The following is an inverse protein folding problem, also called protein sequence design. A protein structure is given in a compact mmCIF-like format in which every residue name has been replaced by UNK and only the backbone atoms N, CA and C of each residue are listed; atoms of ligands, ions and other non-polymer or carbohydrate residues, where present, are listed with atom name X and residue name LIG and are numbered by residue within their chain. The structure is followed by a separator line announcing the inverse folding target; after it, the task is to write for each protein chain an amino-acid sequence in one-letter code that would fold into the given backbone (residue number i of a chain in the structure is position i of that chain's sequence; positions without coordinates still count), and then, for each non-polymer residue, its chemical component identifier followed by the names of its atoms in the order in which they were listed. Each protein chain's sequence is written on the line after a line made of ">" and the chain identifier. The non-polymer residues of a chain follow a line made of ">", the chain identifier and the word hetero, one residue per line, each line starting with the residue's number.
data_IF_139597692930
#
_entry.id   IF_139597692930
#
_cell.length_a   1.000
_cell.length_b   1.000
_cell.length_c   1.000
_cell.angle_alpha   90.00
_cell.angle_beta   90.00
_cell.angle_gamma   90.00
#
_symmetry.space_group_name_H-M   'P 1'
#
loop_
_entity.id
_entity.type
_entity.pdbx_description
1 polymer ?
#
# COMPACT_ATOMS: atom_id res chain seq x y z
N UNK A 1 8.63 -34.43 26.21
CA UNK A 1 9.89 -34.80 25.03
C UNK A 1 11.01 -35.45 26.58
N UNK A 2 11.62 -34.15 27.09
CA UNK A 2 12.54 -34.42 28.01
C UNK A 2 12.51 -35.75 28.76
N UNK A 3 11.59 -36.23 29.18
CA UNK A 3 11.52 -37.56 30.35
C UNK A 3 12.17 -38.47 29.22
N UNK A 4 12.15 -38.54 27.77
CA UNK A 4 12.08 -40.27 26.77
C UNK A 4 13.42 -40.08 26.74
N UNK A 5 13.80 -38.89 26.18
CA UNK A 5 15.46 -39.09 26.01
C UNK A 5 16.41 -39.58 26.78
N UNK A 6 16.21 -38.74 28.30
CA UNK A 6 16.46 -39.25 29.49
C UNK A 6 16.77 -40.54 29.50
N UNK A 7 15.95 -41.20 29.60
CA UNK A 7 15.42 -42.71 29.24
C UNK A 7 16.25 -43.78 28.91
N UNK A 8 16.31 -42.68 27.39
CA UNK A 8 17.50 -43.38 26.39
C UNK A 8 18.23 -43.83 26.83
N UNK A 9 19.18 -42.64 27.45
CA UNK A 9 20.31 -42.72 27.22
C UNK A 9 21.18 -43.25 28.50
N UNK A 10 19.75 -43.10 29.56
CA UNK A 10 20.24 -44.18 30.85
C UNK A 10 20.17 -46.09 30.59
N UNK A 11 19.63 -46.12 29.40
CA UNK A 11 19.66 -47.63 28.92
C UNK A 11 20.91 -48.00 28.27
N UNK A 12 21.12 -46.75 27.19
CA UNK A 12 22.45 -47.08 26.23
C UNK A 12 23.68 -47.14 27.74
N UNK A 13 23.99 -46.36 28.60
CA UNK A 13 24.85 -46.40 29.64
C UNK A 13 25.11 -47.54 30.34
N UNK A 14 23.65 -47.86 30.77
CA UNK A 14 23.57 -49.68 30.87
C UNK A 14 24.04 -51.05 30.30
N UNK A 15 23.89 -50.63 28.77
CA UNK A 15 23.67 -51.64 27.78
C UNK A 15 25.49 -51.26 27.80
N UNK A 16 26.55 -49.81 27.53
CA UNK A 16 27.20 -49.75 27.64
C UNK A 16 28.53 -50.51 28.49
N UNK A 17 28.09 -50.06 30.27
CA UNK A 17 28.98 -51.11 30.85
C UNK A 17 28.94 -52.39 31.28
N UNK A 18 27.92 -52.94 30.74
CA UNK A 18 27.55 -54.71 30.56
C UNK A 18 28.78 -55.28 29.10
N UNK A 19 28.96 -54.33 28.19
CA UNK A 19 29.60 -54.41 27.12
C UNK A 19 31.25 -54.93 27.57
N UNK A 20 31.37 -53.45 28.40
CA UNK A 20 32.80 -53.33 29.15
C UNK A 20 33.09 -54.50 29.74
N UNK A 21 32.33 -55.30 30.77
CA UNK A 21 32.74 -55.72 31.75
C UNK A 21 32.93 -57.16 31.14
N UNK A 22 32.50 -57.35 29.66
CA UNK A 22 32.13 -58.55 29.29
C UNK A 22 33.84 -58.33 28.65
N UNK A 23 34.21 -57.61 28.04
CA UNK A 23 35.48 -57.61 27.43
C UNK A 23 36.50 -58.04 28.44
N UNK A 24 36.33 -57.09 29.69
CA UNK A 24 38.08 -57.32 30.69
C UNK A 24 37.80 -59.04 31.00
N UNK A 25 36.56 -59.61 31.21
CA UNK A 25 36.25 -60.83 31.42
C UNK A 25 37.24 -61.84 30.28
N UNK A 26 37.28 -61.48 29.29
CA UNK A 26 37.72 -62.13 28.13
C UNK A 26 38.93 -61.91 28.09
N UNK A 27 39.66 -60.80 28.42
CA UNK A 27 41.27 -61.00 28.65
C UNK A 27 42.20 -61.61 29.68
N UNK A 28 41.32 -61.70 30.72
CA UNK A 28 41.27 -62.93 31.78
C UNK A 28 41.44 -63.99 31.53
N UNK A 29 40.64 -64.43 30.76
CA UNK A 29 40.66 -65.72 30.07
C UNK A 29 41.52 -66.21 29.23
N UNK A 30 42.16 -65.15 28.50
CA UNK A 30 43.01 -65.53 27.44
C UNK A 30 44.37 -65.55 28.43
N UNK A 31 44.58 -64.44 29.48
CA UNK A 31 45.65 -65.02 30.61
C UNK A 31 45.59 -66.41 30.99
N UNK A 32 44.56 -66.91 31.44
CA UNK A 32 44.69 -68.20 31.82
C UNK A 32 44.78 -69.47 31.07
N UNK A 33 44.25 -69.22 29.78
CA UNK A 33 44.75 -70.40 28.96
C UNK A 33 46.30 -69.98 28.42
N UNK A 34 46.87 -68.78 28.05
CA UNK A 34 48.43 -68.76 27.76
C UNK A 34 49.08 -69.45 28.68
N UNK A 35 49.01 -68.84 30.36
CA UNK A 35 49.71 -69.76 31.39
C UNK A 35 49.90 -71.41 31.64
N UNK A 36 48.57 -71.90 30.83
CA UNK A 36 48.74 -73.34 30.97
C UNK A 36 49.63 -73.92 29.57
N UNK A 37 49.90 -73.35 28.83
CA UNK A 37 50.63 -74.02 27.62
C UNK A 37 52.24 -73.95 27.52
N UNK A 38 52.86 -73.93 29.21
CA UNK A 38 54.48 -74.33 29.43
C UNK A 38 55.65 -73.57 29.23
N UNK A 39 56.59 -73.66 29.05
CA UNK A 39 57.96 -72.61 29.38
C UNK A 39 58.49 -72.22 27.62
N UNK A 40 57.77 -73.35 27.14
CA UNK A 40 58.47 -73.71 25.41
C UNK A 40 57.66 -73.02 24.64
N UNK A 41 56.63 -71.69 24.85
CA UNK A 41 56.05 -70.76 23.88
C UNK A 41 55.84 -69.33 24.91
N UNK A 42 56.71 -69.27 25.64
CA UNK A 42 56.97 -68.04 26.75
C UNK A 42 56.66 -66.80 25.62
N UNK A 43 58.07 -66.87 24.73
CA UNK A 43 57.68 -65.62 23.84
C UNK A 43 56.55 -65.30 23.12
N UNK A 44 55.95 -66.22 22.30
CA UNK A 44 54.69 -66.22 21.74
C UNK A 44 53.61 -66.04 22.83
N UNK A 45 53.21 -66.40 23.76
CA UNK A 45 52.25 -65.99 24.90
C UNK A 45 52.60 -64.47 25.82
N UNK A 46 54.11 -64.18 25.58
CA UNK A 46 54.17 -62.83 25.98
C UNK A 46 52.87 -61.97 24.80
N UNK A 47 53.58 -61.87 23.38
CA UNK A 47 53.41 -61.33 22.27
C UNK A 47 51.89 -61.35 22.09
N UNK A 48 50.92 -62.48 22.31
CA UNK A 48 49.66 -63.10 22.32
C UNK A 48 48.53 -61.75 23.40
N UNK A 49 49.40 -62.32 24.48
CA UNK A 49 49.05 -61.09 25.37
C UNK A 49 49.09 -59.65 25.76
N UNK A 50 50.27 -59.18 25.02
CA UNK A 50 50.64 -58.03 24.45
C UNK A 50 49.24 -57.42 23.67
N UNK A 51 48.84 -58.46 22.56
CA UNK A 51 47.82 -58.21 21.73
C UNK A 51 46.31 -57.98 21.65
N UNK A 52 45.96 -58.82 23.24
CA UNK A 52 44.73 -58.70 23.44
C UNK A 52 44.76 -57.84 24.76
N UNK A 53 45.77 -57.31 25.08
CA UNK A 53 45.53 -55.93 25.78
C UNK A 53 45.44 -54.58 25.33
N UNK A 54 46.26 -54.67 24.20
CA UNK A 54 46.23 -53.92 23.08
C UNK A 54 44.77 -53.38 22.41
N UNK A 55 44.35 -54.32 21.91
CA UNK A 55 43.18 -54.53 21.69
C UNK A 55 41.72 -53.69 22.30
N UNK A 56 42.14 -54.24 23.94
CA UNK A 56 41.21 -53.89 24.83
C UNK A 56 41.06 -52.44 24.72
N UNK A 57 42.55 -51.77 25.17
CA UNK A 57 42.62 -50.54 25.06
C UNK A 57 42.06 -49.29 23.73
N UNK A 58 42.30 -50.11 22.79
CA UNK A 58 41.25 -49.22 21.06
C UNK A 58 39.76 -49.37 21.39
N UNK A 59 39.56 -50.69 21.48
CA UNK A 59 38.05 -51.27 22.13
C UNK A 59 37.08 -49.86 23.01
N UNK A 60 38.18 -49.44 24.26
CA UNK A 60 38.14 -48.95 25.18
C UNK A 60 37.58 -47.21 24.54
N UNK A 61 38.82 -47.16 23.84
CA UNK A 61 39.14 -45.49 23.41
C UNK A 61 38.05 -45.57 22.13
N UNK A 62 37.54 -46.41 21.44
CA UNK A 62 36.49 -46.06 20.45
C UNK A 62 34.93 -45.66 21.19
N UNK A 63 34.57 -46.79 22.38
CA UNK A 63 33.65 -46.32 23.06
C UNK A 63 33.60 -45.17 23.72
N UNK A 64 34.73 -44.72 24.57
CA UNK A 64 34.15 -43.68 25.23
C UNK A 64 34.24 -42.38 24.45
N UNK A 65 34.89 -42.19 22.82
CA UNK A 65 35.03 -41.71 21.77
C UNK A 65 32.88 -41.31 21.24
N UNK A 66 32.29 -42.73 21.54
CA UNK A 66 31.17 -42.80 20.95
C UNK A 66 30.02 -42.23 22.11
N UNK A 67 30.50 -42.44 23.22
CA UNK A 67 29.82 -42.13 24.79
C UNK A 67 29.85 -40.35 24.72
N UNK A 68 30.88 -40.00 24.08
CA UNK A 68 30.63 -38.30 23.97
C UNK A 68 30.04 -38.07 22.77
N UNK A 69 30.45 -38.50 21.57
CA UNK A 69 29.44 -37.97 20.96
C UNK A 69 27.62 -38.16 20.43
N UNK A 70 27.55 -39.17 21.93
CA UNK A 70 25.86 -39.61 21.64
C UNK A 70 25.17 -38.37 22.73
N UNK A 71 26.30 -37.78 23.50
CA UNK A 71 26.06 -36.72 24.55
C UNK A 71 26.17 -35.37 24.11
N UNK A 72 26.89 -35.05 22.93
CA UNK A 72 27.01 -33.49 22.02
C UNK A 72 25.79 -33.97 21.50
N UNK A 73 25.53 -35.06 20.46
CA UNK A 73 24.19 -35.05 20.18
C UNK A 73 23.09 -34.63 20.33
N UNK A 74 22.82 -35.53 21.71
CA UNK A 74 22.07 -35.04 22.62
C UNK A 74 21.27 -33.60 23.21
N UNK A 75 22.82 -33.11 23.20
CA UNK A 75 23.40 -31.36 23.32
C UNK A 75 22.11 -30.58 22.56
N UNK A 76 23.26 -31.02 21.26
CA UNK A 76 22.86 -30.39 20.32
C UNK A 76 21.00 -30.39 19.66
N UNK A 77 20.17 -31.33 19.56
CA UNK A 77 19.34 -31.83 19.61
C UNK A 77 18.28 -31.04 21.06
N UNK A 78 18.65 -31.13 22.07
CA UNK A 78 17.80 -30.19 22.97
C UNK A 78 18.13 -28.90 22.77
N UNK A 79 18.94 -28.35 22.94
CA UNK A 79 19.57 -26.93 22.01
C UNK A 79 18.46 -26.31 21.18
N UNK A 80 18.62 -27.46 20.07
CA UNK A 80 17.56 -27.14 18.77
C UNK A 80 16.03 -27.16 18.83
N UNK A 81 15.13 -27.88 19.81
CA UNK A 81 13.65 -27.86 20.04
C UNK A 81 13.94 -26.47 20.90
N UNK A 82 14.80 -26.26 22.17
CA UNK A 82 14.75 -25.36 22.59
C UNK A 82 14.33 -24.09 22.02
N UNK A 83 15.33 -23.45 21.18
CA UNK A 83 15.42 -22.38 20.38
C UNK A 83 14.22 -22.61 19.05
N UNK A 84 14.10 -23.70 18.78
CA UNK A 84 12.37 -23.77 17.81
C UNK A 84 11.33 -23.03 18.49
N UNK A 85 10.87 -24.09 19.64
CA UNK A 85 10.10 -23.37 20.52
C UNK A 85 9.80 -21.87 21.06
N UNK A 86 11.54 -21.52 21.26
CA UNK A 86 11.26 -19.84 21.74
C UNK A 86 10.81 -19.09 20.54
N UNK A 87 11.04 -19.27 19.36
CA UNK A 87 11.27 -18.93 18.54
C UNK A 87 9.84 -18.83 17.58
N UNK A 88 8.96 -20.16 17.95
CA UNK A 88 7.70 -20.15 17.63
C UNK A 88 6.79 -19.52 18.77
N UNK A 89 7.39 -19.17 19.90
CA UNK A 89 6.36 -18.29 21.21
C UNK A 89 6.28 -16.96 20.70
N UNK A 90 7.63 -16.60 20.20
CA UNK A 90 7.72 -15.04 19.67
C UNK A 90 7.17 -15.13 18.55
N UNK A 91 6.85 -15.95 17.48
CA UNK A 91 6.21 -15.67 15.99
C UNK A 91 4.68 -15.35 16.75
N UNK A 92 4.31 -16.49 17.64
CA UNK A 92 2.93 -16.17 18.00
C UNK A 92 2.88 -15.01 18.77
N UNK A 93 3.42 -14.19 19.92
CA UNK A 93 3.22 -12.78 21.01
C UNK A 93 3.63 -12.22 19.67
N UNK A 94 4.35 -11.82 18.87
CA UNK A 94 4.50 -10.95 17.57
C UNK A 94 2.91 -10.95 16.73
N UNK A 95 2.50 -11.92 16.34
CA UNK A 95 1.34 -12.03 15.56
C UNK A 95 -0.01 -11.84 15.98
N UNK A 96 -0.07 -12.19 17.26
CA UNK A 96 -1.45 -11.63 18.36
C UNK A 96 -1.04 -10.26 18.95
N UNK A 97 -0.07 -9.25 18.83
CA UNK A 97 0.08 -8.13 19.42
C UNK A 97 -0.28 -6.96 18.42
N UNK A 98 0.12 -7.54 16.54
CA UNK A 98 0.05 -7.01 15.32
C UNK A 98 -1.51 -6.88 15.34
N UNK A 99 -2.34 -7.99 15.60
CA UNK A 99 -4.19 -8.37 15.68
C UNK A 99 -4.23 -7.12 16.43
N UNK A 100 -3.86 -6.83 17.78
CA UNK A 100 -4.65 -6.20 18.68
C UNK A 100 -4.26 -4.69 18.01
N UNK A 101 -3.26 -4.33 17.89
CA UNK A 101 -3.09 -3.05 17.25
C UNK A 101 -3.88 -2.68 16.14
N UNK A 102 -4.23 -3.75 15.04
CA UNK A 102 -5.32 -3.13 13.82
C UNK A 102 -6.34 -3.09 14.33
N UNK A 103 -7.06 -3.82 15.08
CA UNK A 103 -8.24 -3.73 15.88
C UNK A 103 -8.69 -2.34 16.48
N UNK A 104 -7.02 -2.10 17.58
CA UNK A 104 -7.38 -0.79 17.79
C UNK A 104 -7.79 0.70 16.54
N UNK A 105 -6.78 0.19 15.95
CA UNK A 105 -6.77 1.60 14.82
C UNK A 105 -8.19 1.29 13.90
N UNK A 106 -8.78 0.43 14.04
CA UNK A 106 -9.84 0.06 13.28
C UNK A 106 -11.18 0.98 14.14
N UNK A 107 -11.39 0.61 15.50
CA UNK A 107 -11.89 1.26 16.22
C UNK A 107 -12.32 2.55 16.00
N UNK A 108 -11.11 3.47 15.93
CA UNK A 108 -10.50 5.06 15.76
C UNK A 108 -10.69 4.99 14.68
N UNK A 109 -10.72 4.54 13.37
CA UNK A 109 -11.49 5.29 12.27
C UNK A 109 -12.83 5.02 12.49
N UNK A 110 -13.65 4.21 12.90
CA UNK A 110 -14.97 3.85 12.99
C UNK A 110 -15.60 5.29 13.76
N UNK A 111 -15.04 5.42 15.08
CA UNK A 111 -15.68 6.80 15.81
C UNK A 111 -14.94 8.01 15.05
N UNK A 112 -14.13 8.13 14.10
CA UNK A 112 -13.72 9.80 13.67
C UNK A 112 -14.88 9.44 12.17
N UNK A 113 -15.39 8.74 12.07
CA UNK A 113 -15.94 8.05 10.78
C UNK A 113 -17.25 8.88 11.55
N UNK A 114 -17.89 8.24 12.07
CA UNK A 114 -19.03 8.64 12.98
C UNK A 114 -18.98 10.19 13.67
N UNK A 115 -17.95 10.72 13.83
CA UNK A 115 -18.42 12.16 14.16
C UNK A 115 -18.30 12.76 12.95
N UNK A 116 -17.56 12.67 12.26
CA UNK A 116 -17.52 13.20 11.03
C UNK A 116 -19.11 13.45 10.06
N UNK A 117 -19.81 11.98 10.27
CA UNK A 117 -21.31 11.99 9.85
C UNK A 117 -22.18 12.63 10.91
N UNK A 118 -21.80 12.51 11.90
CA UNK A 118 -22.85 13.61 13.05
C UNK A 118 -22.75 15.17 12.91
N UNK A 119 -21.59 15.60 11.84
CA UNK A 119 -21.18 16.71 11.86
C UNK A 119 -22.17 17.08 10.56
N UNK A 120 -21.77 16.28 9.66
CA UNK A 120 -22.69 16.56 8.51
C UNK A 120 -24.59 16.47 8.52
N UNK A 121 -24.75 15.63 9.40
CA UNK A 121 -26.36 15.25 9.69
C UNK A 121 -26.67 16.59 10.13
N UNK A 122 -26.05 17.08 11.34
CA UNK A 122 -25.95 18.57 12.09
C UNK A 122 -26.37 19.57 10.73
N UNK A 123 -25.45 19.91 9.86
CA UNK A 123 -25.54 20.42 8.44
C UNK A 123 -26.31 20.30 7.54
N UNK A 124 -26.94 19.41 7.25
CA UNK A 124 -28.41 18.86 6.31
C UNK A 124 -29.15 19.03 6.92
N UNK A 125 -29.46 19.18 8.43
CA UNK A 125 -30.37 19.73 9.71
C UNK A 125 -30.37 21.05 9.39
N UNK A 126 -29.58 21.74 9.63
CA UNK A 126 -29.49 23.32 9.30
C UNK A 126 -30.05 24.24 8.29
N UNK A 127 -29.30 23.27 7.18
CA UNK A 127 -29.89 23.78 5.44
C UNK A 127 -31.22 23.75 5.58
N UNK A 128 -31.96 22.45 5.61
CA UNK A 128 -33.38 21.58 5.45
C UNK A 128 -34.42 23.35 6.18
N UNK A 129 -33.97 23.26 7.58
CA UNK A 129 -34.60 24.90 8.03
C UNK A 129 -34.46 26.18 7.40
N UNK A 130 -33.24 26.39 6.96
CA UNK A 130 -32.67 27.44 6.23
C UNK A 130 -34.03 27.26 4.64
N UNK A 131 -34.13 26.20 4.14
CA UNK A 131 -34.95 25.94 3.33
C UNK A 131 -36.66 26.16 3.07
N UNK A 132 -36.88 25.96 4.55
CA UNK A 132 -38.23 26.08 5.32
C UNK A 132 -38.62 27.46 5.27
N UNK A 133 -37.63 28.26 5.15
CA UNK A 133 -37.72 29.92 6.07
C UNK A 133 -37.66 30.70 4.79
N UNK A 134 -36.62 30.02 3.46
CA UNK A 134 -36.85 30.58 2.17
C UNK A 134 -38.08 30.64 1.14
N UNK A 135 -38.97 29.21 1.35
CA UNK A 135 -40.23 28.83 0.69
C UNK A 135 -41.10 29.95 1.81
N UNK A 136 -41.34 29.66 3.09
CA UNK A 136 -42.06 30.52 3.75
C UNK A 136 -42.28 31.95 3.12
N UNK A 137 -40.99 32.91 3.19
CA UNK A 137 -40.42 34.27 2.39
C UNK A 137 -40.98 34.45 0.74
N UNK A 138 -40.63 33.38 0.69
CA UNK A 138 -41.09 33.40 -0.93
C UNK A 138 -42.57 33.82 -1.08
N UNK A 139 -43.87 32.48 0.09
CA UNK A 139 -44.61 32.62 -0.48
C UNK A 139 -45.38 34.08 0.13
N UNK A 140 -45.04 34.88 1.45
CA UNK A 140 -45.25 35.28 1.79
C UNK A 140 -45.19 37.22 0.28
N UNK A 141 -44.21 36.83 -0.67
CA UNK A 141 -43.77 37.82 -1.40
C UNK A 141 -44.66 37.48 -2.19
N UNK A 142 -45.08 36.51 -3.02
CA UNK A 142 -45.98 35.98 -3.65
C UNK A 142 -47.32 36.48 -3.61
N UNK A 143 -48.29 36.73 -2.08
CA UNK A 143 -49.06 37.01 -1.82
C UNK A 143 -48.95 38.63 -2.06
N UNK A 144 -48.15 39.35 -1.16
CA UNK A 144 -47.99 40.88 -1.22
C UNK A 144 -48.13 41.37 -2.66
N UNK A 145 -47.46 40.91 -3.58
CA UNK A 145 -47.14 41.26 -4.80
C UNK A 145 -48.39 41.07 -5.61
N UNK A 146 -48.92 39.90 -5.80
CA UNK A 146 -50.37 39.68 -6.06
C UNK A 146 -51.50 40.65 -5.47
N UNK A 147 -51.11 41.25 -4.41
CA UNK A 147 -52.29 41.68 -3.41
C UNK A 147 -51.92 43.77 -3.96
N UNK A 148 -50.73 43.83 -4.27
CA UNK A 148 -50.63 45.28 -4.92
C UNK A 148 -50.49 45.23 -6.48
N UNK A 149 -50.44 44.33 -6.95
CA UNK A 149 -51.09 44.40 -8.32
C UNK A 149 -52.36 44.77 -8.23
N UNK A 150 -52.99 43.84 -7.28
CA UNK A 150 -54.78 43.96 -7.88
C UNK A 150 -55.20 45.18 -6.93
N UNK A 151 -54.55 46.19 -6.29
CA UNK A 151 -54.86 47.51 -5.86
C UNK A 151 -54.37 48.66 -6.95
N UNK A 152 -53.27 48.46 -7.57
CA UNK A 152 -52.58 49.28 -8.10
C UNK A 152 -53.78 49.91 -9.40
N UNK A 153 -54.82 49.40 -9.90
CA UNK A 153 -55.41 49.63 -11.25
C UNK A 153 -56.75 50.73 -10.29
N UNK A 154 -57.10 50.66 -8.81
CA UNK A 154 -57.37 51.65 -8.43
C UNK A 154 -56.77 53.05 -8.04
N UNK A 155 -55.60 52.96 -7.44
CA UNK A 155 -54.41 53.46 -7.26
C UNK A 155 -53.92 54.39 -8.69
N UNK A 156 -54.07 53.69 -9.80
CA UNK A 156 -54.02 54.74 -11.25
C UNK A 156 -54.69 55.29 -11.52
N UNK A 157 -56.53 55.13 -11.55
CA UNK A 157 -57.48 55.25 -11.85
C UNK A 157 -57.79 57.11 -10.99
N UNK A 158 -57.28 56.79 -9.20
CA UNK A 158 -57.14 57.87 -8.61
C UNK A 158 -56.51 59.41 -9.13
N UNK A 159 -54.81 58.61 -8.68
CA UNK A 159 -54.17 59.13 -9.77
C UNK A 159 -54.20 60.57 -11.17
N UNK A 160 -54.71 59.74 -11.70
CA UNK A 160 -54.97 60.06 -13.08
C UNK A 160 -56.03 60.78 -12.87
N UNK A 161 -57.34 61.12 -12.47
CA UNK A 161 -58.48 61.74 -11.58
C UNK A 161 -57.88 62.80 -11.02
N UNK A 162 -57.03 62.93 -10.37
CA UNK A 162 -56.07 64.16 -9.38
C UNK A 162 -55.19 64.82 -10.72
N UNK A 163 -54.58 64.29 -11.21
CA UNK A 163 -53.48 64.76 -12.26
C UNK A 163 -54.09 65.17 -13.14
N UNK A 164 -55.57 65.09 -13.74
CA UNK A 164 -56.27 65.48 -15.15
C UNK A 164 -57.11 67.17 -14.15
N UNK A 165 -56.63 67.37 -13.12
CA UNK A 165 -57.40 68.86 -12.52
C UNK A 165 -55.92 69.46 -12.69
N UNK A 166 -54.80 69.07 -12.70
CA UNK A 166 -53.95 70.33 -12.87
C UNK A 166 -53.39 70.38 -13.95
N UNK A 167 -53.98 71.04 -14.96
CA UNK A 167 -53.42 71.05 -16.54
C UNK A 167 -52.22 72.34 -16.61
N UNK A 168 -52.12 72.94 -15.36
CA UNK A 168 -51.47 74.19 -15.29
C UNK A 168 -49.95 74.33 -15.51
N UNK A 169 -49.66 72.81 -15.51
CA UNK A 169 -47.72 72.77 -14.96
C UNK A 169 -46.87 72.07 -16.35
N UNK A 170 -47.36 72.36 -17.48
CA UNK A 170 -47.04 71.62 -18.56
C UNK A 170 -46.09 72.54 -18.85
N UNK A 171 -45.64 73.62 -18.61
CA UNK A 171 -44.61 74.76 -19.25
C UNK A 171 -44.52 74.70 -20.73
N UNK A 172 -45.68 74.54 -21.84
CA UNK A 172 -45.07 74.25 -23.44
C UNK A 172 -45.32 73.43 -23.47
N UNK A 173 -44.82 72.08 -23.26
CA UNK A 173 -44.70 71.03 -23.74
C UNK A 173 -45.77 70.30 -23.90
N UNK A 174 -46.42 69.71 -25.37
CA UNK A 174 -47.43 68.68 -25.32
C UNK A 174 -47.12 67.36 -24.37
N UNK A 175 -47.88 66.83 -23.46
CA UNK A 175 -47.97 65.77 -22.66
C UNK A 175 -47.23 64.59 -23.24
N UNK A 176 -47.53 64.69 -24.59
CA UNK A 176 -47.05 63.22 -25.42
C UNK A 176 -45.84 63.34 -25.49
N UNK A 177 -45.11 64.48 -25.78
CA UNK A 177 -43.25 65.02 -25.46
C UNK A 177 -42.53 64.46 -24.80
N UNK A 178 -43.19 64.81 -23.76
CA UNK A 178 -42.46 64.71 -22.27
C UNK A 178 -42.50 63.30 -21.68
N UNK A 179 -44.10 62.54 -21.93
CA UNK A 179 -44.33 61.51 -21.47
C UNK A 179 -43.58 60.38 -22.37
N UNK A 180 -43.40 60.92 -23.97
CA UNK A 180 -42.37 59.63 -24.96
C UNK A 180 -40.63 60.10 -24.78
N UNK A 181 -40.63 61.20 -23.88
CA UNK A 181 -38.56 61.31 -23.78
C UNK A 181 -38.27 60.48 -22.63
N UNK A 182 -38.93 60.46 -20.92
CA UNK A 182 -39.21 59.59 -20.06
C UNK A 182 -38.69 58.03 -20.26
N UNK A 183 -40.26 57.65 -21.64
CA UNK A 183 -40.15 56.34 -21.86
C UNK A 183 -39.15 55.96 -22.38
N UNK A 184 -38.57 57.14 -23.89
CA UNK A 184 -37.40 56.51 -24.07
C UNK A 184 -35.59 56.30 -23.20
N UNK A 185 -35.99 57.56 -22.43
CA UNK A 185 -35.22 57.10 -21.47
C UNK A 185 -34.76 56.21 -20.85
N UNK A 186 -35.98 56.15 -20.09
CA UNK A 186 -36.16 54.58 -19.44
C UNK A 186 -36.07 53.29 -20.21
N UNK A 187 -36.62 53.41 -21.29
CA UNK A 187 -35.96 51.97 -22.44
C UNK A 187 -34.93 52.04 -22.70
N UNK A 188 -34.13 53.20 -22.80
CA UNK A 188 -32.73 53.08 -23.23
C UNK A 188 -31.66 52.70 -21.71
N UNK A 189 -31.98 53.11 -20.71
CA UNK A 189 -31.62 53.12 -19.46
C UNK A 189 -31.58 51.28 -19.15
N UNK A 190 -32.59 50.68 -19.34
CA UNK A 190 -33.21 49.64 -19.10
C UNK A 190 -32.36 48.71 -20.24
N UNK A 191 -32.13 49.36 -21.41
CA UNK A 191 -31.46 48.68 -22.84
C UNK A 191 -29.93 48.67 -22.52
N UNK A 192 -29.20 49.34 -21.52
CA UNK A 192 -27.88 49.66 -21.30
C UNK A 192 -27.89 48.75 -20.68
N UNK A 193 -28.35 48.82 -19.23
CA UNK A 193 -28.41 48.12 -18.18
C UNK A 193 -28.73 46.43 -18.56
N UNK A 194 -29.20 45.84 -19.33
CA UNK A 194 -29.25 44.64 -19.50
C UNK A 194 -28.53 43.91 -20.18
N UNK A 195 -27.95 45.00 -21.45
CA UNK A 195 -26.38 44.82 -22.02
C UNK A 195 -25.22 44.68 -21.21
N UNK A 196 -25.30 45.04 -20.19
CA UNK A 196 -24.15 45.33 -19.33
C UNK A 196 -24.04 44.02 -18.41
N UNK A 197 -25.82 43.59 -18.24
CA UNK A 197 -25.64 42.08 -17.66
C UNK A 197 -25.38 41.02 -18.00
N UNK A 198 -25.87 41.04 -19.63
CA UNK A 198 -25.71 39.75 -20.87
C UNK A 198 -24.01 39.91 -20.94
N UNK A 199 -23.55 40.97 -21.06
CA UNK A 199 -21.84 41.00 -21.13
C UNK A 199 -21.33 40.64 -20.07
N UNK A 200 -21.43 40.86 -18.65
CA UNK A 200 -20.90 40.74 -17.46
C UNK A 200 -21.30 38.68 -17.47
N UNK A 201 -22.20 38.63 -17.24
CA UNK A 201 -22.73 37.02 -17.75
C UNK A 201 -21.98 36.18 -18.75
N UNK A 202 -21.50 36.79 -19.96
CA UNK A 202 -21.15 36.11 -21.35
C UNK A 202 -19.31 36.53 -20.63
N UNK A 203 -19.12 36.82 -19.86
CA UNK A 203 -17.49 37.21 -19.36
C UNK A 203 -17.44 35.83 -18.08
N UNK A 204 -18.70 35.80 -17.45
CA UNK A 204 -18.18 34.67 -16.25
C UNK A 204 -18.30 33.86 -16.97
N UNK A 205 -19.47 33.53 -18.25
CA UNK A 205 -19.27 32.17 -18.24
C UNK A 205 -18.27 31.59 -19.09
N UNK A 206 -17.14 32.75 -20.12
CA UNK A 206 -15.78 32.42 -20.58
C UNK A 206 -14.84 31.70 -19.12
N UNK A 207 -14.80 32.84 -18.16
CA UNK A 207 -13.27 32.73 -17.37
C UNK A 207 -14.10 31.51 -16.41
N UNK A 208 -15.17 30.91 -16.22
CA UNK A 208 -15.75 29.95 -15.77
C UNK A 208 -15.61 28.42 -16.52
N UNK A 209 -15.53 28.64 -18.01
CA UNK A 209 -15.13 27.56 -19.04
C UNK A 209 -13.55 26.99 -19.03
N UNK A 210 -12.96 28.40 -19.35
CA UNK A 210 -11.26 28.25 -19.02
C UNK A 210 -10.71 27.29 -17.37
N UNK A 211 -11.62 27.90 -16.47
CA UNK A 211 -11.27 27.22 -15.36
C UNK A 211 -11.31 25.93 -15.13
N UNK A 212 -12.72 25.42 -15.86
CA UNK A 212 -13.16 24.22 -16.17
C UNK A 212 -12.37 23.20 -17.17
N UNK A 213 -11.26 23.95 -18.00
CA UNK A 213 -10.64 23.20 -19.26
C UNK A 213 -9.16 23.28 -18.24
N UNK A 214 -8.83 23.95 -17.50
CA UNK A 214 -7.63 23.63 -16.54
C UNK A 214 -7.72 22.86 -15.51
N UNK A 215 -8.73 22.86 -14.81
CA UNK A 215 -8.63 21.75 -13.88
C UNK A 215 -8.75 20.33 -14.83
N UNK A 216 -9.32 20.09 -15.15
CA UNK A 216 -9.82 18.94 -16.27
C UNK A 216 -8.15 18.28 -17.11
N UNK A 217 -7.23 19.57 -17.09
CA UNK A 217 -6.28 19.39 -17.66
C UNK A 217 -5.41 19.05 -16.15
N UNK A 218 -5.42 19.51 -15.31
CA UNK A 218 -4.77 18.76 -13.75
C UNK A 218 -5.16 17.96 -13.49
N UNK A 219 -6.55 17.40 -13.59
CA UNK A 219 -6.96 16.43 -12.59
C UNK A 219 -7.20 14.64 -13.77
N UNK A 220 -6.86 14.88 -14.76
CA UNK A 220 -6.78 14.31 -15.99
C UNK A 220 -6.16 12.83 -15.88
N UNK A 221 -5.39 12.73 -14.40
CA UNK A 221 -4.43 11.65 -14.16
C UNK A 221 -5.05 11.04 -13.22
N UNK A 222 -5.58 9.24 -13.39
CA UNK A 222 -6.07 8.69 -13.30
C UNK A 222 -5.39 7.33 -12.49
N UNK A 223 -6.00 6.74 -11.45
CA UNK A 223 -5.74 5.43 -10.55
C UNK A 223 -7.09 4.51 -10.66
N UNK A 224 -6.99 3.74 -11.52
CA UNK A 224 -8.10 1.96 -11.87
C UNK A 224 -7.44 1.20 -11.49
N UNK A 225 -8.15 0.76 -10.66
CA UNK A 225 -8.04 -0.80 -9.68
C UNK A 225 -8.88 -1.68 -9.57
N UNK A 226 -8.75 -3.59 -9.28
CA UNK A 226 -9.78 -4.29 -9.85
C UNK A 226 -9.46 -4.99 -11.05
N UNK A 227 -10.86 -4.94 -11.84
CA UNK A 227 -10.24 -5.80 -13.28
C UNK A 227 -10.26 -4.62 -14.11
N UNK A 228 -9.68 -4.87 -14.69
CA UNK A 228 -8.46 -4.19 -15.84
C UNK A 228 -9.51 -4.54 -17.62
N UNK A 229 -9.31 -5.47 -17.11
CA UNK A 229 -9.89 -6.01 -18.90
C UNK A 229 -9.85 -7.71 -18.27
N UNK A 230 -10.90 -8.26 -19.14
CA UNK A 230 -11.50 -9.40 -18.64
C UNK A 230 -10.96 -10.66 -18.20
N UNK A 231 -10.80 -10.72 -16.95
CA UNK A 231 -9.82 -11.94 -15.75
C UNK A 231 -8.73 -11.01 -15.80
N UNK A 232 -8.35 -9.95 -15.47
CA UNK A 232 -7.20 -9.35 -15.65
C UNK A 232 -7.01 -8.52 -14.39
N UNK A 233 -6.80 -8.38 -13.17
CA UNK A 233 -6.78 -7.72 -11.83
C UNK A 233 -5.85 -7.12 -11.58
N UNK A 234 -5.72 -5.72 -11.39
CA UNK A 234 -4.63 -4.70 -11.07
C UNK A 234 -5.19 -3.75 -10.76
N UNK A 235 -3.87 -2.52 -11.03
CA UNK A 235 -4.28 -1.21 -10.87
C UNK A 235 -3.02 -0.91 -11.78
N UNK A 236 -3.78 0.04 -12.49
CA UNK A 236 -3.84 0.82 -13.68
C UNK A 236 -3.60 2.55 -13.34
N UNK A 237 -2.19 3.48 -13.72
CA UNK A 237 -2.06 4.68 -13.76
C UNK A 237 -2.23 5.34 -15.11
N UNK A 238 -2.40 5.96 -15.60
CA UNK A 238 -2.82 6.59 -16.72
C UNK A 238 -2.78 8.21 -16.62
N UNK A 239 -2.92 8.79 -17.92
CA UNK A 239 -3.67 10.37 -18.00
C UNK A 239 -4.83 10.20 -19.14
N UNK A 240 -5.65 10.84 -18.95
CA UNK A 240 -6.95 10.47 -20.43
C UNK A 240 -6.03 10.99 -21.75
N UNK A 241 -5.59 11.85 -21.50
CA UNK A 241 -5.13 12.66 -22.78
C UNK A 241 -3.83 12.21 -23.38
N UNK A 242 -3.30 10.87 -22.01
CA UNK A 242 -1.69 10.64 -22.66
C UNK A 242 -2.14 9.12 -23.07
N UNK A 243 -0.93 8.78 -24.22
CA UNK A 243 -0.95 7.54 -25.04
C UNK A 243 -0.14 6.71 -24.02
N UNK A 244 0.48 6.84 -22.63
CA UNK A 244 1.31 5.99 -21.85
C UNK A 244 0.83 5.75 -20.84
N UNK A 245 0.25 4.62 -20.08
CA UNK A 245 0.04 4.30 -19.06
C UNK A 245 0.51 3.19 -17.91
N UNK A 246 0.69 2.87 -17.36
CA UNK A 246 1.14 1.59 -16.50
C UNK A 246 0.40 1.10 -15.54
N UNK A 247 0.41 -0.16 -16.10
CA UNK A 247 -0.01 -1.39 -15.19
C UNK A 247 0.64 -2.31 -14.23
N UNK A 248 -0.21 -2.40 -12.79
CA UNK A 248 0.40 -3.24 -11.71
C UNK A 248 -0.33 -4.73 -11.97
N UNK A 249 0.25 -6.01 -12.43
CA UNK A 249 0.00 -7.29 -11.99
C UNK A 249 0.47 -8.05 -11.15
N UNK A 250 -0.54 -8.86 -10.37
CA UNK A 250 0.87 -9.84 -9.69
C UNK A 250 1.89 -10.45 -10.10
N UNK A 251 2.05 -11.09 -11.27
CA UNK A 251 2.92 -11.18 -11.66
C UNK A 251 4.17 -10.21 -12.99
N UNK A 252 3.54 -8.88 -12.62
CA UNK A 252 4.10 -7.77 -13.98
C UNK A 252 4.07 -6.87 -13.47
N UNK A 253 4.98 -5.86 -13.81
CA UNK A 253 4.46 -4.29 -13.88
C UNK A 253 5.12 -3.93 -15.37
N UNK A 254 3.95 -2.96 -16.29
CA UNK A 254 3.92 -2.85 -17.21
C UNK A 254 3.69 -1.83 -17.74
N UNK A 255 4.39 -0.97 -18.81
CA UNK A 255 4.80 0.02 -19.24
C UNK A 255 3.87 0.02 -21.05
N UNK A 256 2.95 0.43 -21.03
CA UNK A 256 2.23 0.94 -22.29
C UNK A 256 2.13 2.04 -23.05
N UNK A 257 2.32 1.83 -24.72
CA UNK A 257 2.50 2.98 -25.78
C UNK A 257 0.87 2.87 -26.36
N UNK A 258 -0.38 2.89 -26.17
CA UNK A 258 -1.79 2.88 -26.21
C UNK A 258 -1.97 1.69 -25.70
N UNK A 259 -2.11 0.79 -26.85
CA UNK A 259 -2.33 -0.67 -26.78
C UNK A 259 -1.20 -1.56 -26.98
N UNK A 260 -0.12 -1.21 -26.80
CA UNK A 260 1.10 -1.96 -26.91
C UNK A 260 1.68 -1.83 -25.54
N UNK A 261 2.33 -2.95 -25.21
CA UNK A 261 3.16 -3.22 -23.93
C UNK A 261 4.57 -2.87 -24.58
N UNK A 262 5.00 -1.94 -24.15
CA UNK A 262 6.82 -1.63 -24.46
C UNK A 262 7.55 -2.12 -23.85
N UNK A 263 7.47 -1.75 -22.54
CA UNK A 263 8.52 -3.03 -21.75
C UNK A 263 7.46 -3.30 -20.35
N UNK A 264 8.25 -4.34 -19.99
CA UNK A 264 7.38 -4.59 -18.30
C UNK A 264 8.45 -5.71 -17.67
N UNK A 265 8.67 -5.57 -16.31
CA UNK A 265 9.43 -6.54 -15.26
C UNK A 265 8.30 -7.29 -14.70
N UNK A 266 9.13 -8.47 -15.03
CA UNK A 266 8.73 -9.68 -14.32
C UNK A 266 9.47 -11.03 -14.32
N UNK A 267 9.58 -11.68 -13.04
CA UNK A 267 10.46 -12.51 -12.81
C UNK A 267 12.06 -12.12 -12.52
N UNK A 268 12.15 -11.04 -12.10
CA UNK A 268 13.97 -10.30 -11.88
C UNK A 268 14.26 -9.96 -12.92
N UNK A 269 13.58 -9.83 -14.15
CA UNK A 269 13.74 -9.17 -15.15
C UNK A 269 12.91 -8.37 -15.89
N UNK A 270 13.77 -7.37 -16.74
CA UNK A 270 13.27 -5.94 -17.49
C UNK A 270 13.58 -6.32 -18.94
N UNK A 271 12.04 -6.54 -19.55
CA UNK A 271 11.86 -7.27 -21.01
C UNK A 271 11.11 -5.30 -21.66
N UNK A 272 12.02 -5.20 -22.57
CA UNK A 272 11.77 -3.85 -23.28
C UNK A 272 12.21 -4.11 -24.47
N UNK A 273 11.55 -3.12 -25.57
CA UNK A 273 11.19 -3.24 -26.91
C UNK A 273 12.24 -2.54 -27.41
N UNK A 274 13.07 -1.47 -26.92
CA UNK A 274 13.56 -0.63 -27.41
C UNK A 274 14.38 0.28 -26.19
N UNK A 275 15.62 0.47 -25.96
CA UNK A 275 16.33 1.33 -25.00
C UNK A 275 16.82 2.26 -25.86
N UNK A 276 16.67 3.50 -25.37
CA UNK A 276 17.45 4.68 -26.04
C UNK A 276 18.27 5.05 -24.45
N UNK A 277 19.63 5.28 -24.43
CA UNK A 277 19.85 5.76 -23.31
C UNK A 277 21.28 6.94 -23.64
N UNK A 278 20.55 7.76 -23.42
CA UNK A 278 21.68 9.20 -23.24
C UNK A 278 22.53 10.08 -22.95
N UNK A 279 22.93 8.95 -21.99
CA UNK A 279 24.05 9.57 -21.13
C UNK A 279 24.76 8.23 -20.70
N UNK A 280 24.72 7.16 -19.39
CA UNK A 280 25.35 6.36 -19.43
C UNK A 280 24.57 4.95 -19.26
N UNK A 281 24.57 3.89 -19.95
CA UNK A 281 24.69 2.47 -19.80
C UNK A 281 25.88 1.70 -18.90
N UNK A 282 26.02 1.19 -17.84
CA UNK A 282 26.30 -0.02 -16.60
C UNK A 282 26.07 -1.13 -16.86
N UNK A 283 26.44 -2.03 -16.94
CA UNK A 283 26.09 -3.21 -16.91
C UNK A 283 27.16 -4.05 -16.22
N UNK A 284 26.96 -4.91 -14.86
CA UNK A 284 27.44 -5.11 -14.02
C UNK A 284 27.19 -5.10 -12.60
N UNK A 285 27.96 -5.12 -11.74
CA UNK A 285 28.29 -4.22 -10.13
C UNK A 285 29.59 -4.26 -9.58
N UNK A 286 29.60 -3.11 -8.60
CA UNK A 286 31.16 -2.72 -7.99
C UNK A 286 31.54 -4.46 -7.57
N UNK A 287 31.48 -5.41 -7.26
CA UNK A 287 32.07 -6.52 -6.42
C UNK A 287 32.50 -7.08 -7.53
N UNK A 288 32.02 -7.66 -8.33
CA UNK A 288 32.17 -8.24 -9.75
C UNK A 288 33.38 -7.78 -11.20
N UNK A 289 32.85 -6.45 -10.28
CA UNK A 289 32.98 -4.85 -11.72
C UNK A 289 31.87 -5.40 -12.83
N UNK A 290 32.17 -4.15 -13.59
CA UNK A 290 30.87 -3.73 -14.66
C UNK A 290 31.89 -3.08 -15.56
N UNK A 291 30.95 -2.94 -16.85
CA UNK A 291 30.89 -2.27 -18.07
C UNK A 291 30.25 -0.93 -18.22
N UNK A 292 31.03 0.15 -18.24
CA UNK A 292 30.17 1.51 -18.67
C UNK A 292 30.64 1.83 -19.71
N UNK A 293 29.25 2.14 -20.60
CA UNK A 293 28.90 2.79 -22.04
C UNK A 293 28.71 3.88 -22.35
N UNK A 294 29.66 5.39 -22.31
CA UNK A 294 29.63 6.32 -21.80
C UNK A 294 29.74 7.41 -23.54
N UNK A 295 29.01 7.74 -23.51
CA UNK A 295 29.03 8.95 -25.03
C UNK A 295 30.02 10.28 -25.09
N UNK A 296 31.18 10.71 -24.88
CA UNK A 296 32.16 11.35 -24.96
C UNK A 296 31.83 11.63 -26.04
N UNK A 297 32.66 13.37 -26.31
CA UNK A 297 32.55 14.04 -27.40
C UNK A 297 33.85 13.56 -28.74
N UNK A 298 34.31 12.41 -28.35
CA UNK A 298 35.00 11.50 -29.44
C UNK A 298 34.21 10.11 -29.93
N UNK A 299 32.93 10.16 -29.49
CA UNK A 299 31.81 8.48 -29.27
C UNK A 299 31.87 8.00 -28.53
N UNK A 300 31.68 6.54 -28.62
CA UNK A 300 31.13 5.43 -27.74
C UNK A 300 32.39 5.28 -27.34
N UNK A 301 32.60 5.44 -25.89
CA UNK A 301 33.63 4.84 -24.68
C UNK A 301 33.31 3.78 -24.33
N UNK A 302 33.80 2.71 -23.99
CA UNK A 302 33.02 1.19 -23.07
C UNK A 302 34.60 0.96 -22.22
N UNK A 303 34.46 1.00 -21.17
CA UNK A 303 35.03 1.08 -19.85
C UNK A 303 34.62 -0.31 -19.54
N UNK A 304 36.12 -0.89 -18.35
CA UNK A 304 35.86 -2.12 -17.73
C UNK A 304 36.03 -1.29 -16.69
N UNK A 305 35.31 -1.56 -15.17
CA UNK A 305 35.86 -1.03 -14.01
C UNK A 305 35.97 -2.11 -12.92
N UNK A 306 36.38 -2.30 -11.90
CA UNK A 306 36.98 -3.20 -11.30
C UNK A 306 37.64 -3.12 -10.12
#
# INVERSE_FOLDING_TARGET
>A
MDGDIRGYLSQLDDTLKTVLESLSGNVLGVKSVLTQNGSAEEETNKNIYSIAVKLKQEQLQKFDELKSDIIRTADEVTQGCKAYTDERENSVIAAVESGYTAKGEFGEYTSAVNGTLGVYDGRISANTQAIELIDSDYQEYKRTSSSDISLMPSAIISEVSESFISKNELGGETFDSFIGSKVTQSASGITEEFRAVLEGISDTIGETGDNFSEYILETNAYIRRGELEEGVFGLEIGRGDSNVKTRFLNDKISFYQGEVEVAYISNNSLYITRAQVLDCLEIGNSVDGYFTFDVSQNGLEVRWNQ
#
